data_IF_134148559628
#
_entry.id   IF_134148559628
#
_cell.length_a   1.000
_cell.length_b   1.000
_cell.length_c   1.000
_cell.angle_alpha   90.00
_cell.angle_beta   90.00
_cell.angle_gamma   90.00
#
_symmetry.space_group_name_H-M   'P 1'
#
loop_
_entity.id
_entity.type
_entity.pdbx_description
1 polymer ?
#
# COMPACT_ATOMS: atom_id res chain seq x y z
N UNK A 1 9.98 11.00 -13.92
CA UNK A 1 8.97 11.78 -13.95
C UNK A 1 8.80 12.42 -12.40
N UNK A 2 8.47 13.60 -11.90
CA UNK A 2 8.22 13.59 -10.33
C UNK A 2 7.36 14.60 -9.98
N UNK A 3 6.19 14.28 -9.35
CA UNK A 3 4.97 15.02 -9.45
C UNK A 3 5.26 15.79 -8.13
N UNK A 4 5.11 16.92 -8.03
CA UNK A 4 4.54 17.80 -6.68
C UNK A 4 3.30 17.91 -6.30
N UNK A 5 3.27 17.22 -4.58
CA UNK A 5 1.75 17.19 -4.16
C UNK A 5 2.09 18.75 -2.61
N UNK A 6 0.96 19.16 -2.65
CA UNK A 6 1.01 19.84 -1.22
C UNK A 6 0.06 19.70 -0.34
N UNK A 7 -0.12 19.50 0.78
CA UNK A 7 -0.81 18.55 1.61
C UNK A 7 -0.83 19.42 2.97
N UNK A 8 -2.47 19.37 3.31
CA UNK A 8 -2.23 20.10 4.63
C UNK A 8 -2.48 18.76 5.72
N UNK A 9 -1.47 18.83 6.99
CA UNK A 9 -1.46 18.39 7.81
C UNK A 9 -1.76 18.30 9.24
N UNK A 10 -2.44 17.66 10.10
CA UNK A 10 -2.76 18.04 11.69
C UNK A 10 -1.13 17.98 12.00
N UNK A 11 -1.14 18.90 13.11
CA UNK A 11 -0.31 20.09 13.97
C UNK A 11 0.87 18.37 14.76
N UNK A 12 0.33 17.71 15.20
CA UNK A 12 0.28 16.57 15.84
C UNK A 12 1.29 15.48 14.96
N UNK A 13 0.45 14.97 13.61
CA UNK A 13 1.01 14.89 12.45
C UNK A 13 1.88 14.98 12.09
N UNK A 14 2.58 15.79 11.69
CA UNK A 14 3.46 16.70 11.68
C UNK A 14 5.04 16.71 12.73
N UNK A 15 4.64 16.83 13.64
CA UNK A 15 5.67 16.42 15.00
C UNK A 15 5.68 14.67 14.90
N UNK A 16 5.01 13.65 14.60
CA UNK A 16 5.27 12.29 14.51
C UNK A 16 5.76 11.62 13.33
N UNK A 17 5.92 12.40 12.28
CA UNK A 17 6.33 12.26 11.16
C UNK A 17 7.55 13.07 11.50
N UNK A 18 7.86 14.01 12.10
CA UNK A 18 9.40 14.91 12.02
C UNK A 18 10.57 13.66 13.34
N UNK A 19 9.42 13.10 14.15
CA UNK A 19 10.27 12.45 14.99
C UNK A 19 10.38 10.76 14.69
N UNK A 20 9.83 10.56 13.99
CA UNK A 20 10.21 9.13 12.94
C UNK A 20 11.21 9.17 11.99
N UNK A 21 11.20 10.57 11.17
CA UNK A 21 12.34 10.50 10.14
C UNK A 21 13.72 10.73 11.10
N UNK A 22 13.86 11.35 12.22
CA UNK A 22 14.99 11.15 13.10
C UNK A 22 15.22 10.08 13.89
N UNK A 23 14.11 8.89 13.87
CA UNK A 23 14.89 7.40 14.51
C UNK A 23 15.00 6.57 13.14
N UNK A 24 14.46 6.95 12.20
CA UNK A 24 14.93 6.13 10.97
C UNK A 24 15.64 6.48 10.43
N UNK A 25 16.89 7.43 10.65
CA UNK A 25 17.43 8.69 9.75
C UNK A 25 17.02 8.36 8.34
N UNK A 26 15.61 9.02 7.96
CA UNK A 26 15.37 9.13 6.54
C UNK A 26 14.87 10.52 6.52
N UNK A 27 14.31 10.87 5.28
CA UNK A 27 13.85 12.68 4.77
C UNK A 27 12.07 11.91 5.06
N UNK A 28 11.49 13.03 5.68
CA UNK A 28 10.35 13.22 5.78
C UNK A 28 9.54 12.47 4.02
N UNK A 29 10.07 13.00 3.13
CA UNK A 29 9.37 12.89 2.02
C UNK A 29 9.52 11.24 1.75
N UNK A 30 10.75 10.44 2.04
CA UNK A 30 10.58 9.17 1.73
C UNK A 30 9.83 8.57 2.43
N UNK A 31 9.55 8.72 3.82
CA UNK A 31 8.55 8.16 4.47
C UNK A 31 7.36 8.58 4.13
N UNK A 32 6.70 9.52 3.98
CA UNK A 32 5.69 9.99 2.99
C UNK A 32 5.27 9.09 1.74
N UNK A 33 6.40 9.17 0.23
CA UNK A 33 6.26 8.58 -0.45
C UNK A 33 5.92 6.85 -0.19
N UNK A 34 6.74 6.09 0.89
CA UNK A 34 6.95 4.91 1.67
C UNK A 34 5.03 4.70 1.82
N UNK A 35 4.84 5.55 2.68
CA UNK A 35 3.50 4.98 3.55
C UNK A 35 2.39 5.27 2.21
N UNK A 36 2.51 6.25 1.47
CA UNK A 36 1.14 6.65 0.32
C UNK A 36 1.52 5.19 -0.54
N UNK A 37 2.43 4.59 -1.24
CA UNK A 37 2.80 3.47 -1.57
C UNK A 37 2.31 2.38 -1.05
N UNK A 38 2.53 2.01 0.12
CA UNK A 38 2.17 0.98 0.61
C UNK A 38 0.33 0.77 0.92
N UNK A 39 0.00 2.03 1.66
CA UNK A 39 -1.61 1.84 1.37
C UNK A 39 -1.78 2.06 0.28
N UNK A 40 -1.68 2.31 -1.25
CA UNK A 40 -2.17 2.14 -2.09
C UNK A 40 -2.20 0.58 -2.71
N UNK A 41 -0.84 -0.05 -2.39
CA UNK A 41 -0.89 -1.40 -2.81
C UNK A 41 -1.34 -2.24 -2.05
N UNK A 42 -1.77 -1.96 -0.51
CA UNK A 42 -2.37 -2.53 0.32
C UNK A 42 -4.20 -2.47 -0.09
N UNK A 43 -4.69 -1.08 -0.74
CA UNK A 43 -5.97 -0.87 -1.17
C UNK A 43 -6.21 -1.61 -2.43
N UNK A 44 -5.58 -1.25 -3.21
CA UNK A 44 -6.06 -1.99 -4.98
C UNK A 44 -5.78 -3.62 -4.50
N UNK A 45 -4.87 -4.38 -3.76
CA UNK A 45 -4.72 -5.26 -3.22
C UNK A 45 -6.51 -5.99 -2.53
N UNK A 46 -6.74 -5.31 -1.77
CA UNK A 46 -8.16 -5.20 -0.99
C UNK A 46 -9.14 -5.26 -1.72
N UNK A 47 -9.00 -4.04 -3.07
CA UNK A 47 -10.19 -4.48 -4.01
C UNK A 47 -10.34 -5.36 -4.95
N UNK A 48 -9.30 -5.56 -5.56
CA UNK A 48 -9.02 -6.62 -6.45
C UNK A 48 -9.59 -8.43 -5.42
N UNK A 49 -9.04 -8.61 -4.37
CA UNK A 49 -9.75 -9.80 -3.26
C UNK A 49 -11.66 -9.53 -3.26
N UNK A 50 -11.86 -8.17 -2.94
CA UNK A 50 -13.09 -8.18 -2.93
C UNK A 50 -14.25 -7.96 -4.35
N UNK A 51 -13.27 -8.07 -5.71
CA UNK A 51 -13.98 -8.16 -6.55
C UNK A 51 -13.72 -9.57 -6.96
N UNK A 52 -13.20 -10.29 -6.98
CA UNK A 52 -13.09 -11.87 -6.81
C UNK A 52 -13.97 -12.37 -5.91
N UNK A 53 -14.23 -12.23 -4.87
CA UNK A 53 -15.15 -12.66 -4.25
C UNK A 53 -16.68 -12.23 -4.52
N UNK A 54 -16.95 -11.57 -5.12
CA UNK A 54 -18.18 -10.98 -5.32
C UNK A 54 -18.49 -11.48 -6.79
N UNK A 55 -17.62 -11.58 -7.59
CA UNK A 55 -17.75 -12.10 -8.82
C UNK A 55 -17.97 -13.47 -8.55
N UNK A 56 -19.52 -14.20 -9.09
CA UNK A 56 -19.83 -15.59 -9.53
C UNK A 56 -19.22 -16.62 -10.07
N UNK A 57 -18.54 -15.88 -11.24
CA UNK A 57 -18.42 -16.90 -11.77
C UNK A 57 -16.44 -16.86 -12.23
N UNK A 58 -15.69 -16.27 -11.39
CA UNK A 58 -14.51 -16.50 -10.97
C UNK A 58 -13.98 -17.42 -11.49
N UNK A 59 -13.21 -17.85 -11.45
CA UNK A 59 -12.72 -19.34 -11.71
C UNK A 59 -11.69 -19.75 -10.14
N UNK A 60 -12.17 -20.61 -9.91
CA UNK A 60 -12.08 -21.76 -8.85
C UNK A 60 -10.83 -22.23 -9.29
N UNK A 61 -9.91 -22.06 -8.47
CA UNK A 61 -8.22 -22.57 -8.50
C UNK A 61 -8.36 -24.36 -7.72
N UNK A 62 -8.11 -25.17 -8.22
CA UNK A 62 -8.02 -26.49 -7.28
C UNK A 62 -6.82 -26.41 -6.68
N UNK A 63 -6.64 -27.48 -5.40
CA UNK A 63 -5.08 -27.47 -5.32
C UNK A 63 -3.93 -27.72 -5.70
N UNK A 64 -4.22 -28.81 -6.68
CA UNK A 64 -3.77 -29.60 -7.91
C UNK A 64 -3.14 -28.03 -8.75
N UNK A 65 -4.19 -27.27 -9.15
CA UNK A 65 -3.62 -25.87 -10.31
C UNK A 65 -3.03 -24.94 -9.45
N UNK A 66 -3.30 -25.00 -8.10
CA UNK A 66 -2.11 -23.87 -7.31
C UNK A 66 -0.79 -24.40 -7.61
N UNK A 67 -0.68 -25.52 -6.87
CA UNK A 67 0.65 -26.23 -6.74
C UNK A 67 1.92 -26.49 -8.30
N UNK A 68 1.17 -26.06 -9.11
CA UNK A 68 1.91 -25.87 -10.94
C UNK A 68 1.84 -24.24 -11.04
N UNK A 69 1.49 -23.48 -10.20
CA UNK A 69 1.63 -22.02 -10.56
C UNK A 69 2.58 -21.40 -9.51
N UNK A 70 3.25 -22.01 -8.35
CA UNK A 70 4.25 -21.41 -7.77
C UNK A 70 5.39 -21.88 -8.32
N UNK A 71 5.39 -22.80 -9.39
CA UNK A 71 6.57 -23.61 -9.95
C UNK A 71 7.29 -22.15 -10.98
#
# INVERSE_FOLDING_TARGET
>A
MSESISVRIPAELAERLNELAKTLDRSKTYIITKALSQYLEEYEDYLIALHRLRDKDDRLVSEEELAKLDD
#
